data_IF_174178256695
#
_entry.id   IF_174178256695
#
_cell.length_a   1.000
_cell.length_b   1.000
_cell.length_c   1.000
_cell.angle_alpha   90.00
_cell.angle_beta   90.00
_cell.angle_gamma   90.00
#
_symmetry.space_group_name_H-M   'P 1'
#
loop_
_entity.id
_entity.type
_entity.pdbx_description
1 polymer ?
#
# COMPACT_ATOMS: atom_id res chain seq x y z
N UNK A 1 -14.47 -9.18 6.25
CA UNK A 1 -12.74 -8.55 5.60
C UNK A 1 -11.63 -9.68 6.69
N UNK A 2 -10.89 -10.33 6.41
CA UNK A 2 -9.86 -11.03 6.49
C UNK A 2 -8.59 -9.91 6.89
N UNK A 3 -8.24 -8.92 7.31
CA UNK A 3 -7.49 -8.64 7.54
C UNK A 3 -5.85 -9.65 8.27
N UNK A 4 -4.87 -9.81 7.38
CA UNK A 4 -3.57 -10.95 7.60
C UNK A 4 -2.52 -9.19 8.38
N UNK A 5 -1.76 -9.76 9.69
CA UNK A 5 -0.89 -9.12 10.20
C UNK A 5 0.47 -8.95 9.53
N UNK A 6 1.22 -8.49 8.98
CA UNK A 6 2.59 -8.64 8.11
C UNK A 6 3.77 -7.80 9.75
N UNK A 7 5.07 -8.70 10.05
CA UNK A 7 5.63 -8.00 10.37
C UNK A 7 6.28 -7.08 9.65
N UNK A 8 6.93 -5.97 10.28
CA UNK A 8 7.91 -4.88 9.70
C UNK A 8 9.29 -5.26 10.46
N UNK A 9 9.95 -4.86 9.26
CA UNK A 9 11.52 -4.26 10.60
C UNK A 9 11.80 -3.39 10.21
N UNK A 10 11.85 -1.87 11.31
CA UNK A 10 11.82 -1.02 11.29
C UNK A 10 10.92 0.00 10.20
N UNK A 11 10.08 -0.06 9.65
CA UNK A 11 9.30 0.31 8.34
C UNK A 11 9.36 -0.67 7.31
N UNK A 12 10.26 -1.62 7.14
CA UNK A 12 10.90 -2.43 5.95
C UNK A 12 9.89 -3.54 5.83
N UNK A 13 9.66 -3.84 4.58
CA UNK A 13 9.20 -5.57 4.79
C UNK A 13 9.98 -6.26 3.95
N UNK A 14 10.27 -7.67 4.27
CA UNK A 14 10.73 -8.44 3.18
C UNK A 14 9.70 -8.89 2.29
N UNK A 15 10.17 -8.49 0.59
CA UNK A 15 9.19 -8.50 -0.59
C UNK A 15 9.06 -9.80 -0.89
N UNK A 16 7.39 -10.31 -0.40
CA UNK A 16 6.67 -11.22 -0.73
C UNK A 16 6.64 -11.89 -2.30
N UNK A 17 7.25 -10.92 -2.86
CA UNK A 17 7.18 -11.56 -4.44
C UNK A 17 8.62 -11.67 -5.09
N UNK A 18 9.89 -11.63 -4.10
CA UNK A 18 11.26 -11.60 -3.92
C UNK A 18 11.45 -12.62 -5.66
N UNK A 19 12.34 -12.35 -6.37
CA UNK A 19 12.88 -13.46 -7.11
C UNK A 19 14.64 -12.62 -7.09
N UNK A 20 15.32 -13.62 -6.57
CA UNK A 20 16.62 -14.27 -6.24
C UNK A 20 17.43 -14.12 -7.98
N UNK A 21 17.02 -14.22 -8.80
CA UNK A 21 17.85 -14.31 -9.95
C UNK A 21 18.77 -12.62 -10.33
N UNK A 22 19.70 -13.13 -10.87
CA UNK A 22 20.24 -11.64 -11.34
C UNK A 22 19.60 -10.51 -12.10
N UNK A 23 18.51 -11.12 -12.90
CA UNK A 23 18.14 -9.93 -14.06
C UNK A 23 16.82 -10.17 -13.50
N UNK A 24 16.61 -10.76 -12.24
CA UNK A 24 15.15 -9.97 -11.53
C UNK A 24 15.21 -8.78 -10.79
N UNK A 25 14.08 -8.22 -11.32
CA UNK A 25 13.76 -7.02 -10.59
C UNK A 25 13.03 -6.83 -9.12
N UNK A 26 13.10 -6.50 -8.03
CA UNK A 26 12.18 -6.44 -7.18
C UNK A 26 12.10 -4.59 -6.58
N UNK A 27 10.52 -4.83 -6.81
CA UNK A 27 10.43 -3.75 -6.50
C UNK A 27 8.98 -3.51 -5.43
N UNK A 28 8.60 -2.03 -4.91
CA UNK A 28 7.68 -1.97 -4.03
C UNK A 28 7.06 -0.36 -4.66
N UNK A 29 5.46 -0.58 -4.82
CA UNK A 29 5.14 0.81 -5.68
C UNK A 29 3.48 0.96 -4.57
N UNK A 30 3.31 2.56 -3.87
CA UNK A 30 1.81 2.97 -4.03
C UNK A 30 1.25 2.77 -4.88
N UNK A 31 0.03 2.64 -4.96
CA UNK A 31 -1.09 2.78 -6.67
C UNK A 31 -2.17 3.85 -5.72
N UNK A 32 -2.05 4.86 -6.91
CA UNK A 32 -3.30 5.57 -6.59
C UNK A 32 -3.53 5.35 -8.14
N UNK A 33 -4.89 6.40 -7.85
CA UNK A 33 -6.31 6.45 -9.49
C UNK A 33 -7.19 6.02 -9.40
N UNK A 34 -8.18 6.38 -9.99
CA UNK A 34 -9.55 5.78 -9.81
C UNK A 34 -9.78 4.51 -10.32
N UNK A 35 -8.92 3.62 -10.90
CA UNK A 35 -9.27 2.27 -11.34
C UNK A 35 -7.80 1.19 -11.78
N UNK A 36 -7.59 0.24 -11.84
CA UNK A 36 -6.50 -0.37 -12.45
C UNK A 36 -6.16 0.23 -14.06
N UNK A 37 -6.81 0.28 -15.08
CA UNK A 37 -6.38 1.03 -16.25
C UNK A 37 -6.18 2.09 -16.38
N UNK A 38 -6.43 3.03 -15.37
CA UNK A 38 -5.91 4.58 -14.71
C UNK A 38 -5.43 4.76 -13.50
N UNK A 39 -4.26 4.01 -13.13
CA UNK A 39 -3.70 4.01 -12.32
C UNK A 39 -2.09 4.20 -12.11
N UNK A 40 -1.79 5.28 -11.32
CA UNK A 40 -0.24 5.67 -11.36
C UNK A 40 0.55 4.84 -10.04
N UNK A 41 1.78 4.73 -10.05
CA UNK A 41 2.62 3.91 -9.34
C UNK A 41 3.41 4.79 -8.61
N UNK A 42 3.76 4.93 -7.42
CA UNK A 42 4.55 6.35 -7.10
C UNK A 42 5.62 4.73 -6.48
N UNK A 43 6.58 4.28 -6.95
CA UNK A 43 7.46 3.46 -6.23
C UNK A 43 8.52 4.19 -5.17
N UNK A 44 8.16 2.91 -4.20
CA UNK A 44 8.83 3.15 -2.61
C UNK A 44 10.58 2.52 -2.84
N UNK A 45 11.56 3.29 -1.63
CA UNK A 45 12.84 2.77 -1.43
C UNK A 45 12.77 1.03 -1.81
N UNK A 46 13.25 0.47 -1.96
CA UNK A 46 13.65 -1.16 -1.86
C UNK A 46 15.14 -1.55 -2.28
N UNK A 47 15.96 -2.11 -1.79
CA UNK A 47 16.81 -3.09 -1.61
C UNK A 47 17.10 -4.05 -1.43
N UNK A 48 17.58 -4.81 -2.23
CA UNK A 48 17.83 -6.27 -2.78
C UNK A 48 15.93 -6.78 -2.41
N UNK A 49 15.84 -7.87 -1.08
CA UNK A 49 14.83 -8.44 -0.99
C UNK A 49 13.82 -7.33 -0.42
N UNK A 50 14.34 -6.20 0.55
CA UNK A 50 13.68 -5.35 1.36
C UNK A 50 13.36 -3.93 0.81
N UNK A 51 11.32 -3.84 0.32
CA UNK A 51 11.01 -2.80 0.87
C UNK A 51 10.63 -1.47 1.92
N UNK A 52 11.35 -0.67 1.74
CA UNK A 52 10.54 0.61 2.99
C UNK A 52 9.30 0.98 2.63
N UNK A 53 8.25 0.66 3.89
CA UNK A 53 6.92 1.06 3.74
C UNK A 53 6.71 2.12 4.49
N UNK A 54 7.47 2.70 5.50
CA UNK A 54 7.39 4.07 6.10
C UNK A 54 6.83 5.14 5.34
N UNK A 55 6.43 5.18 4.13
CA UNK A 55 5.41 6.43 3.87
C UNK A 55 3.93 6.06 3.17
N UNK A 56 3.62 4.22 3.99
CA UNK A 56 2.60 3.88 3.23
C UNK A 56 1.73 4.25 4.74
N UNK A 57 0.55 4.66 3.63
CA UNK A 57 -0.79 5.14 5.20
C UNK A 57 -1.97 4.05 4.82
N UNK A 58 -2.31 3.82 5.67
CA UNK A 58 -3.75 3.19 6.03
C UNK A 58 -4.69 3.69 5.02
N UNK A 59 -5.29 2.81 3.99
CA UNK A 59 -6.12 3.20 2.96
C UNK A 59 -5.51 2.89 1.36
N UNK A 60 -4.20 3.08 1.34
CA UNK A 60 -3.85 2.88 0.50
C UNK A 60 -3.43 1.37 -0.25
N UNK A 61 -3.34 1.11 -1.48
CA UNK A 61 -2.95 0.37 -1.89
C UNK A 61 -1.39 0.14 -2.85
N UNK A 62 -0.84 -1.27 -1.96
CA UNK A 62 0.52 -1.39 -1.85
C UNK A 62 0.82 -2.69 -3.18
N UNK A 63 1.62 -2.36 -4.27
CA UNK A 63 2.19 -3.36 -4.87
C UNK A 63 3.53 -4.10 -4.78
N UNK A 64 3.74 -5.17 -4.43
CA UNK A 64 5.09 -5.49 -4.32
C UNK A 64 5.29 -6.49 -5.69
N UNK A 65 6.32 -6.30 -6.24
CA UNK A 65 6.65 -7.11 -7.61
C UNK A 65 7.90 -7.80 -7.62
N UNK A 66 8.06 -9.07 -8.32
CA UNK A 66 9.55 -9.58 -8.47
C UNK A 66 9.08 -9.97 -9.95
N UNK A 67 9.72 -9.14 -10.81
CA UNK A 67 9.31 -9.51 -12.39
C UNK A 67 10.82 -9.95 -12.85
N UNK A 68 11.20 -10.67 -13.73
CA UNK A 68 11.73 -11.79 -14.01
C UNK A 68 11.56 -11.69 -15.86
N UNK A 69 12.68 -11.46 -16.24
CA UNK A 69 13.03 -11.53 -17.89
C UNK A 69 14.40 -13.15 -18.20
N UNK A 70 13.61 -14.08 -18.98
CA UNK A 70 14.33 -15.36 -19.00
C UNK A 70 15.60 -14.43 -20.46
N UNK A 71 16.71 -15.59 -20.62
CA UNK A 71 17.41 -15.15 -21.78
C UNK A 71 16.82 -15.13 -23.41
N UNK A 72 16.07 -16.17 -23.46
CA UNK A 72 14.76 -15.81 -24.61
C UNK A 72 13.97 -14.44 -25.06
N UNK A 73 13.78 -13.73 -23.77
CA UNK A 73 13.18 -12.60 -23.45
C UNK A 73 12.06 -12.50 -22.86
N UNK A 74 11.17 -13.92 -22.69
CA UNK A 74 10.05 -14.37 -22.06
C UNK A 74 9.98 -13.92 -20.71
N UNK A 75 9.03 -13.03 -20.65
CA UNK A 75 8.44 -11.85 -19.17
C UNK A 75 7.65 -12.91 -17.89
N UNK A 76 8.67 -13.27 -16.89
CA UNK A 76 7.83 -13.71 -15.80
C UNK A 76 7.09 -12.40 -14.79
N UNK A 77 6.09 -12.40 -14.54
CA UNK A 77 5.55 -11.07 -13.37
C UNK A 77 5.21 -12.04 -12.14
N UNK A 78 5.99 -12.04 -11.03
CA UNK A 78 5.18 -12.08 -10.02
C UNK A 78 4.86 -10.60 -9.08
N UNK A 79 3.44 -10.67 -8.69
CA UNK A 79 2.96 -9.29 -8.07
C UNK A 79 1.95 -9.72 -6.94
N UNK A 80 2.01 -9.03 -5.93
CA UNK A 80 1.03 -9.03 -4.99
C UNK A 80 0.49 -7.50 -4.58
N UNK A 81 -0.26 -7.75 -4.40
CA UNK A 81 -1.65 -6.49 -3.59
C UNK A 81 -2.34 -6.47 -2.64
N UNK A 82 -2.21 -5.62 -2.42
CA UNK A 82 -2.37 -5.23 -0.78
C UNK A 82 -3.18 -3.76 -0.58
N UNK A 83 -3.94 -3.81 0.24
CA UNK A 83 -4.41 -2.96 0.55
C UNK A 83 -4.54 -2.73 2.12
N UNK A 84 -3.82 -1.38 2.71
CA UNK A 84 -3.59 -1.27 3.63
C UNK A 84 -4.56 -0.78 4.94
N UNK A 85 -5.31 -1.64 5.78
CA UNK A 85 -5.88 -1.38 6.84
C UNK A 85 -5.56 -0.43 7.93
N UNK A 86 -4.50 -0.86 8.70
CA UNK A 86 -4.01 -0.27 9.38
C UNK A 86 -1.93 -0.33 9.34
N UNK A 87 -1.23 0.45 9.98
CA UNK A 87 0.12 0.23 10.50
C UNK A 87 0.49 1.25 11.54
N UNK A 88 1.57 0.53 12.26
CA UNK A 88 2.08 1.41 12.81
C UNK A 88 3.52 2.37 12.63
N UNK A 89 3.67 2.02 11.15
CA UNK A 89 5.05 2.06 10.62
C UNK A 89 6.34 1.80 10.68
N UNK A 90 6.41 0.80 11.86
CA UNK A 90 7.66 0.19 12.38
C UNK A 90 7.82 -0.89 12.31
N UNK A 91 6.38 -1.34 12.82
CA UNK A 91 6.71 -2.87 13.70
C UNK A 91 6.14 -4.10 13.02
N UNK A 92 4.46 -3.48 12.40
CA UNK A 92 3.37 -4.29 11.97
C UNK A 92 2.28 -3.70 11.12
N UNK A 93 2.03 -4.05 9.88
CA UNK A 93 0.85 -3.80 9.22
C UNK A 93 -0.34 -4.70 9.12
N UNK A 94 -1.89 -4.26 9.39
CA UNK A 94 -2.90 -5.15 8.75
C UNK A 94 -2.84 -4.67 7.46
N UNK A 95 -2.87 -5.65 6.43
CA UNK A 95 -3.19 -5.42 5.15
C UNK A 95 -4.55 -6.75 4.77
N UNK A 96 -5.14 -6.07 3.77
CA UNK A 96 -5.96 -7.17 2.79
C UNK A 96 -5.11 -7.42 1.73
N UNK A 97 -5.05 -9.03 1.47
CA UNK A 97 -4.41 -9.28 -0.22
C UNK A 97 -5.62 -9.55 -0.84
N UNK A 98 -5.41 -9.06 -1.94
CA UNK A 98 -5.90 -8.84 -3.23
C UNK A 98 -4.96 -9.31 -4.47
N UNK A 99 -6.24 -10.31 -5.27
CA UNK A 99 -5.27 -11.02 -7.17
C UNK A 99 -5.17 -9.53 -7.74
N UNK A 100 -5.61 -8.90 -7.77
CA UNK A 100 -4.97 -7.97 -8.74
C UNK A 100 -5.36 -6.71 -8.42
N UNK A 101 -4.85 -5.66 -9.39
CA UNK A 101 -4.72 -4.35 -8.46
C UNK A 101 -6.11 -3.38 -8.95
N UNK A 102 -6.60 -4.40 -9.58
CA UNK A 102 -8.12 -3.40 -9.61
C UNK A 102 -9.05 -3.96 -8.32
N UNK A 103 -9.10 -5.33 -8.08
CA UNK A 103 -9.69 -5.47 -6.51
C UNK A 103 -9.08 -4.77 -5.34
N UNK A 104 -8.39 -4.78 -5.73
CA UNK A 104 -7.08 -3.68 -4.36
C UNK A 104 -7.59 -2.50 -4.16
N UNK A 105 -7.69 -1.67 -5.32
CA UNK A 105 -7.95 -0.34 -5.69
C UNK A 105 -9.80 0.04 -5.64
N UNK A 106 -10.70 -1.16 -5.88
CA UNK A 106 -11.66 -1.14 -5.78
C UNK A 106 -12.29 -1.18 -3.62
N UNK A 107 -11.51 -1.78 -3.30
CA UNK A 107 -11.77 -2.02 -1.69
C UNK A 107 -11.20 -0.98 -1.42
N UNK A 108 -10.45 -0.02 -1.57
CA UNK A 108 -10.06 0.80 -1.02
C UNK A 108 -10.83 1.91 -1.28
N UNK A 109 -11.49 2.16 -2.34
CA UNK A 109 -12.70 3.00 -2.68
C UNK A 109 -13.71 3.24 -2.28
N UNK A 110 -14.05 1.06 -1.70
CA UNK A 110 -15.71 1.26 -1.07
C UNK A 110 -14.90 1.62 0.49
N UNK A 111 -13.63 0.98 0.96
CA UNK A 111 -13.30 1.54 3.00
C UNK A 111 -13.48 2.94 3.03
N UNK A 112 -12.89 3.93 1.60
CA UNK A 112 -13.13 5.17 1.58
C UNK A 112 -14.50 5.78 1.97
N UNK A 113 -15.61 4.72 1.63
CA UNK A 113 -16.64 5.50 1.44
C UNK A 113 -17.37 5.51 2.62
N UNK A 114 -17.02 4.01 3.32
CA UNK A 114 -17.37 3.44 4.42
C UNK A 114 -17.05 4.30 5.59
N UNK A 115 -15.76 5.25 5.54
CA UNK A 115 -15.15 5.95 6.57
C UNK A 115 -16.16 7.20 6.76
N UNK A 116 -18.09 7.30 7.70
CA UNK A 116 -17.92 8.61 7.72
C UNK A 116 -16.93 9.28 8.10
N UNK A 117 -16.56 10.71 6.81
CA UNK A 117 -15.81 11.92 7.53
C UNK A 117 -16.72 11.93 8.93
N UNK A 118 -16.26 11.85 9.96
CA UNK A 118 -16.51 13.20 10.86
C UNK A 118 -15.76 14.14 10.94
N UNK A 119 -16.68 15.34 10.55
CA UNK A 119 -16.51 16.96 10.69
C UNK A 119 -16.05 16.88 11.70
N UNK A 120 -15.14 17.55 12.40
CA UNK A 120 -14.81 17.98 13.80
C UNK A 120 -15.72 18.94 13.76
N UNK A 121 -16.67 18.59 14.52
CA UNK A 121 -17.44 20.12 14.88
C UNK A 121 -16.50 21.21 15.41
N UNK A 122 -16.61 22.34 14.81
CA UNK A 122 -15.61 23.32 15.61
C UNK A 122 -16.95 23.97 16.41
N UNK A 123 -16.51 23.75 18.10
CA UNK A 123 -16.78 24.12 19.27
C UNK A 123 -16.99 25.67 19.18
N UNK A 124 -17.96 26.11 19.05
CA UNK A 124 -18.04 27.88 19.60
C UNK A 124 -17.44 27.91 21.14
N UNK A 125 -16.69 29.27 21.06
CA UNK A 125 -16.30 29.53 22.62
C UNK A 125 -16.32 31.04 22.34
N UNK A 126 -17.91 31.45 22.94
CA UNK A 126 -18.24 32.68 22.96
C UNK A 126 -17.70 33.65 23.83
N UNK A 127 -17.33 35.10 23.41
CA UNK A 127 -16.90 36.19 23.89
C UNK A 127 -17.53 37.40 23.32
N UNK A 128 -18.70 37.79 24.37
CA UNK A 128 -18.94 39.33 24.45
C UNK A 128 -19.66 39.11 25.74
N UNK A 129 -19.36 40.24 26.43
CA UNK A 129 -19.02 41.99 26.27
C UNK A 129 -18.46 42.12 27.18
N UNK A 130 -17.13 43.28 27.25
CA UNK A 130 -16.51 44.22 28.23
C UNK A 130 -17.21 45.84 28.04
N UNK A 131 -17.60 46.20 28.79
CA UNK A 131 -17.98 47.38 29.14
C UNK A 131 -17.30 48.52 28.24
#
# INVERSE_FOLDING_TARGET
MRGEVIALDGGALENPAFVSHKRGRNWGAILTGPNAARMERRFLPARGATVDLSDVQPGQVIELGGDYVTSGGNRHYDRRYYLVLATDGVDQMTVERHSTAAQALRAARELAKAVPVIQSAATTADAAPVL
#
